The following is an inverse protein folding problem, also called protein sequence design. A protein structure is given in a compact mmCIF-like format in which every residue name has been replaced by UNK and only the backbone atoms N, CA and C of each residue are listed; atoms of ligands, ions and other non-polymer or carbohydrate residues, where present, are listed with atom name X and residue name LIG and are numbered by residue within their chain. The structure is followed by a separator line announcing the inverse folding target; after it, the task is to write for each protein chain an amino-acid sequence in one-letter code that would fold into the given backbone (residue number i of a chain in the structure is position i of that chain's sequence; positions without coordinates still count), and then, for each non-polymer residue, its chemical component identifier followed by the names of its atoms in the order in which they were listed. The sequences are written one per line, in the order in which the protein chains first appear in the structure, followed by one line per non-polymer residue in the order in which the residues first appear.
data_IF_334554206888
#
_entry.id   IF_334554206888
#
_cell.length_a   1.000
_cell.length_b   1.000
_cell.length_c   1.000
_cell.angle_alpha   90.00
_cell.angle_beta   90.00
_cell.angle_gamma   90.00
#
_symmetry.space_group_name_H-M   'P 1'
#
loop_
_entity.id
_entity.type
_entity.pdbx_description
1 polymer ?
#
# COMPACT_ATOMS: atom_id res chain seq x y z
N UNK A 1 -49.88 9.63 -21.75
CA UNK A 1 -48.53 9.71 -21.70
C UNK A 1 -48.28 8.54 -20.16
N UNK A 2 -47.78 7.35 -20.58
CA UNK A 2 -47.45 7.04 -19.78
C UNK A 2 -45.83 6.70 -19.24
N UNK A 3 -45.63 7.22 -17.91
CA UNK A 3 -44.92 7.44 -17.21
C UNK A 3 -44.42 6.15 -16.74
N UNK A 4 -43.80 5.48 -17.57
CA UNK A 4 -42.79 4.60 -17.12
C UNK A 4 -41.72 4.34 -16.70
N UNK A 5 -41.85 4.11 -14.87
CA UNK A 5 -41.10 4.25 -14.33
C UNK A 5 -39.77 3.33 -14.69
N UNK A 6 -39.02 3.55 -15.13
CA UNK A 6 -37.55 2.94 -15.60
C UNK A 6 -36.99 2.60 -13.68
N UNK A 7 -37.12 1.07 -13.79
CA UNK A 7 -36.94 0.49 -12.48
C UNK A 7 -35.46 0.38 -12.27
N UNK A 8 -34.83 0.96 -11.31
CA UNK A 8 -33.42 1.89 -11.22
C UNK A 8 -32.93 -0.12 -10.33
N UNK A 9 -32.27 -0.37 -11.35
CA UNK A 9 -31.55 -1.98 -10.64
C UNK A 9 -31.08 -1.38 -10.07
N UNK A 10 -30.67 -1.42 -8.52
CA UNK A 10 -29.54 -1.67 -7.60
C UNK A 10 -28.56 -2.42 -7.95
N UNK A 11 -27.43 -2.09 -8.68
CA UNK A 11 -25.91 -2.51 -8.77
C UNK A 11 -25.66 -3.11 -7.51
N UNK A 12 -25.46 -4.75 -7.46
CA UNK A 12 -24.70 -5.12 -5.40
C UNK A 12 -23.39 -5.04 -5.89
N UNK A 13 -22.46 -4.44 -4.73
CA UNK A 13 -21.02 -4.61 -4.79
C UNK A 13 -21.00 -5.68 -4.89
N UNK A 14 -19.18 -6.53 -5.56
CA UNK A 14 -19.07 -7.82 -4.63
C UNK A 14 -18.39 -7.53 -3.56
N UNK A 15 -19.00 -6.97 -2.45
CA UNK A 15 -17.77 -6.73 -1.02
C UNK A 15 -17.19 -8.17 -0.87
N UNK A 16 -17.72 -9.02 -0.94
CA UNK A 16 -17.02 -10.30 -0.40
C UNK A 16 -15.78 -10.61 -1.03
N UNK A 17 -15.44 -10.57 -1.97
CA UNK A 17 -14.74 -10.75 -3.04
C UNK A 17 -13.65 -9.44 -2.96
N UNK A 18 -13.86 -8.79 -2.75
CA UNK A 18 -13.01 -6.32 -2.40
C UNK A 18 -12.07 -6.85 -1.48
N UNK A 19 -13.19 -7.48 -0.50
CA UNK A 19 -12.99 -7.90 0.93
C UNK A 19 -11.60 -9.01 1.31
N UNK A 20 -12.01 -10.11 0.19
CA UNK A 20 -10.81 -11.15 -0.17
C UNK A 20 -9.62 -11.15 -0.39
N UNK A 21 -9.85 -10.00 -1.50
CA UNK A 21 -8.15 -9.88 -2.35
C UNK A 21 -8.01 -8.76 -1.62
N UNK A 22 -7.92 -8.09 -0.98
CA UNK A 22 -7.92 -6.99 0.27
C UNK A 22 -7.15 -7.56 0.87
N UNK A 23 -7.46 -8.19 1.84
CA UNK A 23 -7.09 -9.25 2.52
C UNK A 23 -5.56 -9.85 2.24
N UNK A 24 -5.60 -10.38 1.07
CA UNK A 24 -4.75 -11.09 0.72
C UNK A 24 -3.64 -10.50 0.14
N UNK A 25 -4.00 -9.51 -0.72
CA UNK A 25 -2.83 -8.71 -1.62
C UNK A 25 -1.83 -7.65 -0.33
N UNK A 26 -3.07 -7.26 0.82
CA UNK A 26 -2.29 -6.40 1.90
C UNK A 26 -1.16 -7.43 2.24
N UNK A 27 -1.70 -8.67 2.80
CA UNK A 27 -1.00 -9.65 3.63
C UNK A 27 0.34 -9.51 2.52
N UNK A 28 0.09 -10.43 1.39
CA UNK A 28 1.43 -11.07 0.37
C UNK A 28 2.19 -9.93 -0.31
N UNK A 29 1.47 -8.69 -0.25
CA UNK A 29 2.39 -7.73 -0.91
C UNK A 29 3.85 -7.66 -0.34
N UNK A 30 3.58 -6.50 1.28
CA UNK A 30 4.53 -6.33 1.87
C UNK A 30 5.92 -7.85 2.36
N UNK A 31 4.89 -8.95 2.50
CA UNK A 31 5.50 -10.09 2.84
C UNK A 31 6.97 -10.16 1.00
N UNK A 32 6.16 -10.54 0.28
CA UNK A 32 6.98 -10.41 -0.95
C UNK A 32 8.25 -9.41 -1.16
N UNK A 33 7.76 -7.81 -0.78
CA UNK A 33 8.50 -6.98 -0.78
C UNK A 33 9.55 -6.95 -0.13
N UNK A 34 9.04 -7.77 1.26
CA UNK A 34 10.55 -8.07 2.88
C UNK A 34 11.61 -8.70 2.18
N UNK A 35 10.68 -10.21 0.79
CA UNK A 35 11.76 -11.28 0.24
C UNK A 35 12.50 -10.93 -0.57
N UNK A 36 12.52 -9.51 -1.06
CA UNK A 36 13.16 -9.38 -2.34
C UNK A 36 14.70 -8.89 -1.79
N UNK A 37 15.37 -9.71 -2.75
CA UNK A 37 16.97 -8.46 -2.48
C UNK A 37 17.22 -7.57 -2.64
N UNK A 38 16.22 -6.67 -3.77
CA UNK A 38 16.69 -5.28 -3.51
C UNK A 38 15.24 -4.78 -3.78
N UNK A 39 14.22 -4.77 -3.09
CA UNK A 39 12.50 -4.97 -2.53
C UNK A 39 12.16 -3.23 -3.18
N UNK A 40 13.17 -2.45 -3.30
CA UNK A 40 12.68 -1.15 -3.81
C UNK A 40 12.11 -1.02 -5.51
N UNK A 41 12.06 -1.92 -5.93
CA UNK A 41 12.29 -1.97 -7.40
C UNK A 41 11.33 -3.04 -7.99
N UNK A 42 10.66 -4.03 -7.46
CA UNK A 42 9.91 -4.59 -7.95
C UNK A 42 8.74 -5.30 -7.20
N UNK A 43 8.21 -4.13 -6.42
CA UNK A 43 6.89 -4.65 -5.89
C UNK A 43 5.95 -5.00 -6.58
N UNK A 44 5.05 -6.03 -6.41
CA UNK A 44 4.02 -6.88 -7.17
C UNK A 44 3.14 -5.64 -7.90
N UNK A 45 3.26 -5.58 -8.90
CA UNK A 45 1.96 -4.54 -10.27
C UNK A 45 2.49 -3.03 -10.05
N UNK A 46 4.02 -2.66 -9.49
CA UNK A 46 4.94 -1.72 -9.37
C UNK A 46 6.15 -1.64 -10.02
N UNK A 47 6.68 -0.86 -10.69
CA UNK A 47 8.21 -0.46 -11.40
C UNK A 47 8.37 0.81 -11.32
N UNK A 48 9.56 0.96 -10.83
CA UNK A 48 10.42 1.75 -10.23
C UNK A 48 10.12 3.36 -11.20
N UNK A 49 9.90 4.22 -10.18
CA UNK A 49 10.20 6.11 -10.75
C UNK A 49 9.36 6.69 -11.07
N UNK A 50 7.88 5.98 -10.61
CA UNK A 50 6.91 7.22 -11.56
C UNK A 50 5.87 6.48 -13.37
N UNK A 51 6.29 5.41 -13.43
CA UNK A 51 5.52 4.79 -14.75
C UNK A 51 4.15 3.84 -13.51
N UNK A 52 3.54 4.85 -13.29
CA UNK A 52 2.05 4.13 -12.86
C UNK A 52 1.38 3.40 -13.36
N UNK A 53 2.08 2.58 -14.51
CA UNK A 53 1.63 1.41 -15.26
C UNK A 53 0.82 0.83 -14.18
N UNK A 54 -0.32 1.27 -14.05
CA UNK A 54 -1.38 0.21 -13.11
C UNK A 54 -1.55 -1.70 -13.37
N UNK A 55 -0.46 -1.80 -13.30
CA UNK A 55 -0.24 -3.46 -14.14
C UNK A 55 -1.55 -4.47 -12.92
N UNK A 56 -1.11 -4.05 -11.73
CA UNK A 56 -2.21 -5.03 -10.55
C UNK A 56 -4.12 -4.80 -10.94
N UNK A 57 -4.61 -2.97 -11.44
CA UNK A 57 -5.67 -2.96 -11.65
C UNK A 57 -6.00 -3.88 -13.42
N UNK A 58 -5.13 -3.99 -14.16
CA UNK A 58 -5.36 -4.29 -15.66
C UNK A 58 -5.18 -5.91 -15.28
N UNK A 59 -4.18 -6.39 -14.58
CA UNK A 59 -3.97 -7.71 -14.82
C UNK A 59 -5.18 -8.38 -13.84
N UNK A 60 -5.98 -7.74 -12.64
CA UNK A 60 -7.13 -8.35 -11.98
C UNK A 60 -8.17 -8.55 -12.86
N UNK A 61 -8.28 -7.04 -13.93
CA UNK A 61 -9.24 -7.03 -14.69
C UNK A 61 -9.67 -7.87 -16.03
N UNK A 62 -8.14 -8.19 -16.26
CA UNK A 62 -7.71 -9.62 -17.21
C UNK A 62 -7.88 -10.82 -16.63
N UNK A 63 -7.33 -11.28 -15.85
CA UNK A 63 -7.69 -12.44 -14.77
C UNK A 63 -9.26 -12.41 -14.55
N UNK A 64 -9.97 -11.36 -14.24
CA UNK A 64 -11.54 -11.55 -14.00
C UNK A 64 -12.44 -11.86 -14.97
N UNK A 65 -12.21 -10.82 -16.23
CA UNK A 65 -12.76 -11.05 -17.87
C UNK A 65 -12.29 -12.69 -17.98
N UNK A 66 -11.00 -13.02 -17.83
CA UNK A 66 -10.69 -14.56 -18.24
C UNK A 66 -12.03 -15.77 -17.45
N UNK A 67 -11.72 -15.53 -16.20
CA UNK A 67 -12.66 -16.69 -15.35
C UNK A 67 -14.21 -16.22 -15.45
N UNK A 68 -14.68 -15.23 -15.51
CA UNK A 68 -16.22 -14.76 -16.34
C UNK A 68 -16.48 -15.67 -17.79
N UNK A 69 -15.59 -15.28 -19.01
CA UNK A 69 -15.96 -16.73 -19.56
C UNK A 69 -15.84 -17.71 -19.63
N UNK A 70 -14.84 -18.48 -18.95
CA UNK A 70 -14.82 -19.44 -18.22
C UNK A 70 -15.92 -20.02 -17.64
N UNK A 71 -15.96 -19.14 -16.79
CA UNK A 71 -17.66 -20.03 -15.75
C UNK A 71 -18.98 -18.96 -16.55
N UNK A 72 -18.81 -18.65 -17.88
CA UNK A 72 -20.13 -18.34 -18.89
C UNK A 72 -20.70 -17.20 -18.08
N UNK A 73 -19.94 -16.29 -16.71
CA UNK A 73 -20.56 -15.38 -16.56
C UNK A 73 -20.50 -14.02 -16.84
N UNK A 74 -21.41 -12.99 -17.42
CA UNK A 74 -20.68 -11.93 -17.60
C UNK A 74 -20.61 -10.98 -16.44
N UNK A 75 -19.69 -10.16 -16.50
CA UNK A 75 -19.27 -9.49 -15.20
C UNK A 75 -19.36 -8.03 -15.81
N UNK A 76 -20.18 -7.31 -15.12
CA UNK A 76 -20.86 -6.06 -15.34
C UNK A 76 -19.23 -4.55 -15.54
N UNK A 77 -19.82 -3.88 -16.11
CA UNK A 77 -19.16 -2.37 -15.86
C UNK A 77 -18.66 -2.25 -14.52
N UNK A 78 -19.74 -2.63 -14.08
CA UNK A 78 -19.29 -1.55 -12.50
C UNK A 78 -18.76 -2.80 -11.85
N UNK A 79 -18.36 -3.69 -12.07
CA UNK A 79 -17.57 -5.19 -11.17
C UNK A 79 -16.14 -4.41 -11.58
N UNK A 80 -15.91 -4.29 -13.15
CA UNK A 80 -14.46 -4.14 -13.49
C UNK A 80 -13.80 -2.66 -12.70
N UNK A 81 -15.08 -1.51 -12.85
CA UNK A 81 -14.68 -0.42 -11.81
C UNK A 81 -14.86 -0.50 -10.21
N UNK A 82 -15.07 -1.42 -9.66
CA UNK A 82 -15.11 -1.81 -8.27
C UNK A 82 -13.77 -2.37 -8.29
N UNK A 83 -13.30 -3.27 -9.00
CA UNK A 83 -12.00 -4.04 -8.87
C UNK A 83 -10.86 -3.08 -9.29
N UNK A 84 -10.92 -2.17 -10.12
CA UNK A 84 -9.80 -1.33 -10.25
C UNK A 84 -9.78 -0.50 -9.14
N UNK A 85 -10.76 0.54 -8.96
CA UNK A 85 -10.71 1.23 -7.66
C UNK A 85 -10.03 0.51 -6.35
N UNK A 86 -10.40 -0.51 -6.12
CA UNK A 86 -9.71 -1.52 -5.03
C UNK A 86 -8.54 -1.44 -5.15
N UNK A 87 -8.13 -1.75 -6.15
CA UNK A 87 -6.57 -2.83 -6.89
C UNK A 87 -5.48 -1.28 -6.71
N UNK A 88 -6.36 -0.17 -7.00
CA UNK A 88 -5.43 1.03 -7.17
C UNK A 88 -5.53 1.65 -5.73
N UNK A 89 -6.04 1.59 -5.32
CA UNK A 89 -6.06 1.89 -3.22
C UNK A 89 -5.37 0.66 -2.59
N UNK A 90 -5.27 -0.17 -3.00
CA UNK A 90 -3.89 -1.16 -2.93
C UNK A 90 -2.43 -1.34 -3.09
N UNK A 91 -2.38 -0.90 -4.14
CA UNK A 91 -1.44 -0.75 -5.20
C UNK A 91 -0.69 0.42 -4.01
N UNK A 92 -1.00 1.48 -3.41
CA UNK A 92 -0.46 2.52 -2.55
C UNK A 92 -0.02 1.59 -1.15
N UNK A 93 -0.33 0.46 -0.91
CA UNK A 93 0.06 -0.23 0.03
C UNK A 93 0.59 -0.99 0.19
N UNK A 94 1.20 -2.03 -1.01
CA UNK A 94 1.85 -2.85 -1.24
C UNK A 94 3.06 -2.42 -2.41
N UNK A 95 3.41 -1.02 -2.56
CA UNK A 95 5.25 -0.45 -2.72
C UNK A 95 5.90 0.03 -2.21
N UNK A 96 7.06 -0.63 -2.35
CA UNK A 96 8.28 -0.27 -1.21
C UNK A 96 8.43 1.49 -1.70
N UNK A 97 7.58 2.38 -2.59
CA UNK A 97 7.97 3.57 -2.58
C UNK A 97 6.94 4.09 -2.28
N UNK A 98 5.93 3.64 -1.34
CA UNK A 98 4.59 4.37 -1.25
C UNK A 98 4.78 4.56 0.58
N UNK A 99 3.66 5.42 0.28
CA UNK A 99 3.36 5.81 2.59
C UNK A 99 2.48 4.54 2.28
N UNK A 100 2.52 3.69 4.18
CA UNK A 100 4.14 4.08 4.74
C UNK A 100 4.92 3.45 4.88
N UNK A 101 5.49 2.07 4.17
CA UNK A 101 6.51 1.41 4.02
C UNK A 101 7.57 2.20 3.51
N UNK A 102 7.59 2.45 2.17
CA UNK A 102 8.43 2.65 1.26
C UNK A 102 9.23 4.55 1.26
N UNK A 103 8.52 5.54 1.56
CA UNK A 103 9.27 6.58 1.66
C UNK A 103 8.16 7.11 3.25
N UNK A 104 8.33 6.30 4.04
CA UNK A 104 7.55 6.13 5.49
C UNK A 104 8.48 6.19 6.84
N UNK A 105 8.23 5.94 7.85
CA UNK A 105 8.90 5.60 9.44
C UNK A 105 9.66 4.41 8.70
N UNK A 106 9.68 3.01 8.36
CA UNK A 106 10.32 2.13 8.53
C UNK A 106 11.32 2.56 7.58
N UNK A 107 11.37 2.99 6.28
CA UNK A 107 12.73 3.35 5.31
C UNK A 107 13.76 4.43 6.02
N UNK A 108 13.23 5.43 6.63
CA UNK A 108 14.00 6.21 7.48
C UNK A 108 14.57 5.42 8.80
N UNK A 109 13.51 4.53 9.56
CA UNK A 109 14.34 3.71 10.36
C UNK A 109 15.78 3.13 9.93
N UNK A 110 15.46 2.29 8.78
CA UNK A 110 16.58 1.67 8.07
C UNK A 110 17.77 2.63 7.64
N UNK A 111 17.45 3.70 7.03
CA UNK A 111 18.39 4.78 6.79
C UNK A 111 19.32 5.25 7.95
N UNK A 112 18.59 5.63 9.09
CA UNK A 112 19.10 5.58 10.37
C UNK A 112 20.10 4.84 10.84
N UNK A 113 20.12 3.47 10.36
CA UNK A 113 20.96 2.68 11.03
C UNK A 113 22.42 2.40 9.77
N UNK A 114 22.11 2.64 8.95
CA UNK A 114 22.54 1.80 7.80
C UNK A 114 23.50 3.20 6.49
N UNK A 115 23.24 4.45 7.27
CA UNK A 115 23.85 5.56 6.34
C UNK A 115 24.50 6.01 7.31
N UNK A 116 25.31 6.90 7.35
CA UNK A 116 26.09 7.94 7.56
C UNK A 116 25.08 9.01 8.02
N UNK A 117 24.89 9.72 8.91
CA UNK A 117 24.00 11.02 8.90
C UNK A 117 24.23 12.40 7.48
N UNK A 118 25.63 12.28 7.56
CA UNK A 118 25.81 13.18 6.94
C UNK A 118 25.51 13.32 4.75
N UNK A 119 25.22 11.60 4.96
CA UNK A 119 25.12 10.69 3.41
C UNK A 119 23.18 11.16 3.35
N UNK A 120 22.42 10.95 4.51
CA UNK A 120 21.10 10.73 4.52
C UNK A 120 20.69 11.93 5.45
N UNK A 121 20.42 13.01 5.50
CA UNK A 121 20.26 14.01 6.72
C UNK A 121 18.92 13.86 7.23
N UNK A 122 17.76 13.68 5.88
CA UNK A 122 16.38 13.53 6.81
C UNK A 122 16.28 12.38 7.44
N UNK A 123 16.82 11.45 6.89
CA UNK A 123 16.52 10.15 8.05
C UNK A 123 16.60 10.89 9.73
N UNK A 124 17.53 11.70 9.90
CA UNK A 124 18.20 12.20 11.09
C UNK A 124 17.26 13.30 11.79
N UNK A 125 16.15 13.54 11.17
CA UNK A 125 15.23 14.33 11.46
C UNK A 125 14.19 14.14 12.11
N UNK A 126 13.79 12.79 11.55
CA UNK A 126 12.46 12.44 11.38
C UNK A 126 12.76 11.07 12.00
N UNK A 127 14.09 10.53 12.56
CA UNK A 127 13.98 8.86 13.20
C UNK A 127 14.92 9.34 14.50
N UNK A 128 14.84 8.82 15.78
CA UNK A 128 15.59 9.20 17.00
C UNK A 128 17.33 8.48 16.01
N UNK A 129 18.16 8.63 17.36
CA UNK A 129 19.45 8.08 17.08
C UNK A 129 19.68 6.36 16.90
N UNK A 130 20.42 5.88 15.91
CA UNK A 130 20.43 4.28 15.34
C UNK A 130 20.56 3.32 16.73
N UNK A 131 21.37 3.54 18.22
CA UNK A 131 21.26 3.59 19.28
C UNK A 131 20.01 2.96 19.54
N UNK A 132 19.05 3.96 19.40
CA UNK A 132 17.70 3.64 20.09
C UNK A 132 16.61 2.70 19.08
N UNK A 133 16.77 2.79 17.80
CA UNK A 133 16.40 2.08 16.91
C UNK A 133 16.98 0.40 16.70
N UNK A 134 17.99 0.74 16.58
CA UNK A 134 18.51 -0.95 16.47
C UNK A 134 18.14 -1.95 17.39
N UNK A 135 17.85 -1.90 18.59
CA UNK A 135 17.04 -2.73 19.34
C UNK A 135 15.81 -3.01 18.99
N UNK A 136 14.81 -2.31 18.29
CA UNK A 136 13.50 -2.25 17.33
C UNK A 136 14.23 -3.53 16.58
N UNK A 137 15.04 -3.98 15.66
CA UNK A 137 15.59 -4.83 15.06
C UNK A 137 15.64 -5.82 15.20
N UNK A 138 16.16 -5.92 16.30
CA UNK A 138 16.97 -6.83 16.74
C UNK A 138 16.01 -7.68 17.83
N UNK A 139 14.95 -7.01 18.44
CA UNK A 139 13.69 -7.37 19.32
C UNK A 139 14.69 -7.46 20.23
N UNK A 140 14.12 -7.80 21.56
CA UNK A 140 14.02 -8.75 22.84
C UNK A 140 14.70 -7.24 23.98
N UNK A 141 14.50 -5.81 23.65
CA UNK A 141 14.46 -4.88 24.23
C UNK A 141 13.44 -3.70 24.69
N UNK A 142 12.87 -3.32 25.45
CA UNK A 142 12.06 -2.20 25.72
C UNK A 142 12.54 -1.11 24.81
N UNK A 143 11.28 -0.56 24.05
CA UNK A 143 10.93 0.64 22.96
C UNK A 143 11.20 2.12 23.94
N UNK A 144 12.19 3.10 23.39
CA UNK A 144 12.50 3.92 23.97
C UNK A 144 11.76 5.15 23.64
N UNK A 145 10.27 4.89 23.71
CA UNK A 145 9.04 5.84 23.49
C UNK A 145 9.04 7.66 23.74
N UNK A 146 10.19 7.95 24.60
CA UNK A 146 10.22 9.00 24.91
C UNK A 146 11.06 9.71 23.88
N UNK A 147 12.14 8.68 23.32
CA UNK A 147 12.73 9.40 22.15
C UNK A 147 12.48 9.46 20.75
N UNK A 148 11.31 9.04 20.69
CA UNK A 148 10.65 8.81 19.90
C UNK A 148 9.22 9.62 19.64
N UNK A 149 9.03 10.67 20.50
CA UNK A 149 7.80 11.79 20.63
C UNK A 149 8.32 12.54 19.81
N UNK A 150 9.21 13.19 18.91
CA UNK A 150 9.19 13.93 17.91
C UNK A 150 8.87 13.94 16.83
N UNK A 151 9.80 12.53 16.43
CA UNK A 151 8.82 11.33 15.39
C UNK A 151 7.50 11.04 15.12
N UNK A 152 6.87 11.00 16.45
CA UNK A 152 5.52 10.78 15.85
C UNK A 152 4.86 12.02 15.95
N UNK A 153 5.04 13.68 16.88
CA UNK A 153 4.64 14.64 16.89
C UNK A 153 4.75 15.20 15.12
N UNK A 154 5.83 15.01 14.62
CA UNK A 154 6.03 14.98 13.10
C UNK A 154 5.20 14.28 12.40
N UNK A 155 5.06 13.46 11.97
CA UNK A 155 4.08 12.23 11.55
C UNK A 155 2.79 12.67 12.00
N UNK A 156 2.54 12.70 13.06
CA UNK A 156 0.97 13.18 13.93
C UNK A 156 0.53 14.46 13.21
N UNK A 157 1.63 15.24 13.00
CA UNK A 157 1.11 16.90 12.22
C UNK A 157 0.98 16.72 10.88
N UNK A 158 1.71 16.05 9.68
CA UNK A 158 2.12 15.74 8.60
C UNK A 158 0.60 14.92 8.09
N UNK A 159 0.31 14.09 8.89
CA UNK A 159 -0.82 12.99 8.02
C UNK A 159 -2.03 14.03 8.48
N UNK A 160 -2.53 14.55 9.36
CA UNK A 160 -3.31 15.82 9.89
C UNK A 160 -3.57 16.88 9.35
N UNK A 161 -1.94 17.24 8.33
CA UNK A 161 -2.27 18.24 6.95
C UNK A 161 -2.54 17.98 6.19
N UNK A 162 -2.22 16.66 5.52
CA UNK A 162 -2.48 15.70 4.37
C UNK A 162 -4.02 15.44 4.11
N UNK A 163 -4.38 15.57 5.31
CA UNK A 163 -6.23 15.29 4.63
C UNK A 163 -6.33 13.40 4.82
N UNK A 164 -5.42 13.06 5.46
CA UNK A 164 -5.69 11.08 5.40
C UNK A 164 -6.55 10.82 6.45
#
# INVERSE_FOLDING_TARGET
MGTEKSEVAVERIPWVQILVLTVLISFLGPVYTCMQPNGAWYAIGSIACKLVVMVLPLLLIIIASLFGKLSGRKLSMAYFTYLYSMSTALLSFTSYDEFPIGRGLPHFIYDRVNFAPEVLPWSTLLVPPAEVVEPMISGGAPVQWGAWLPTMIWWGIFFAACGF
#
